data_IF_531238515283
#
_entry.id   IF_531238515283
#
_cell.length_a   1.000
_cell.length_b   1.000
_cell.length_c   1.000
_cell.angle_alpha   90.00
_cell.angle_beta   90.00
_cell.angle_gamma   90.00
#
_symmetry.space_group_name_H-M   'P 1'
#
loop_
_entity.id
_entity.type
_entity.pdbx_description
1 polymer ?
#
# COMPACT_ATOMS: atom_id res chain seq x y z
N UNK A 1 33.71 3.66 -6.61
CA UNK A 1 31.89 3.54 -5.79
C UNK A 1 30.74 4.17 -6.16
N UNK A 2 30.04 3.97 -6.59
CA UNK A 2 29.33 4.96 -7.15
C UNK A 2 28.25 5.43 -6.52
N UNK A 3 27.60 6.68 -6.42
CA UNK A 3 26.72 6.63 -5.04
C UNK A 3 25.39 6.61 -5.83
N UNK A 4 24.27 5.93 -4.63
CA UNK A 4 23.07 4.74 -4.87
C UNK A 4 21.56 6.23 -5.07
N UNK A 5 21.83 6.89 -5.01
CA UNK A 5 20.68 7.78 -5.08
C UNK A 5 20.76 8.80 -6.52
N UNK A 6 19.86 8.93 -7.07
CA UNK A 6 19.03 9.53 -8.24
C UNK A 6 20.09 10.44 -9.41
N UNK A 7 20.50 9.21 -10.21
CA UNK A 7 20.73 9.98 -11.28
C UNK A 7 19.83 11.24 -12.04
N UNK A 8 20.46 12.43 -12.73
CA UNK A 8 19.45 13.31 -13.09
C UNK A 8 18.68 12.22 -14.01
N UNK A 9 18.98 11.83 -14.76
CA UNK A 9 17.84 11.48 -15.27
C UNK A 9 16.37 10.45 -15.07
N UNK A 10 17.12 9.70 -13.79
CA UNK A 10 16.10 9.19 -13.03
C UNK A 10 14.95 10.36 -12.11
N UNK A 11 15.44 11.28 -11.90
CA UNK A 11 14.63 12.54 -11.34
C UNK A 11 13.42 13.20 -12.65
N UNK A 12 14.12 12.85 -13.61
CA UNK A 12 13.49 13.49 -14.68
C UNK A 12 12.48 12.76 -15.57
N UNK A 13 12.82 11.64 -15.12
CA UNK A 13 11.32 10.51 -15.49
C UNK A 13 10.36 10.09 -14.10
N UNK A 14 10.97 10.17 -12.76
CA UNK A 14 10.20 10.22 -11.53
C UNK A 14 8.99 11.66 -11.69
N UNK A 15 9.46 12.68 -12.22
CA UNK A 15 8.86 13.70 -12.35
C UNK A 15 7.58 13.58 -13.36
N UNK A 16 8.44 13.45 -14.28
CA UNK A 16 7.19 13.09 -15.69
C UNK A 16 5.92 12.17 -15.37
N UNK A 17 6.42 10.89 -14.67
CA UNK A 17 5.74 10.05 -13.90
C UNK A 17 4.10 10.67 -13.20
N UNK A 18 4.64 11.22 -12.10
CA UNK A 18 4.16 11.92 -11.48
C UNK A 18 3.27 12.80 -11.94
N UNK A 19 3.34 13.80 -13.29
CA UNK A 19 2.39 14.79 -13.85
C UNK A 19 1.87 14.02 -14.81
N UNK A 20 1.80 12.87 -15.40
CA UNK A 20 1.60 12.10 -16.63
C UNK A 20 -0.27 11.75 -16.12
N UNK A 21 -0.86 12.67 -17.12
CA UNK A 21 -2.47 12.62 -16.87
C UNK A 21 -2.90 12.85 -15.23
N UNK A 22 -2.35 13.92 -14.50
CA UNK A 22 -2.52 13.56 -13.33
C UNK A 22 -3.94 13.64 -12.59
N UNK A 23 -5.11 14.10 -13.29
CA UNK A 23 -6.38 13.74 -12.75
C UNK A 23 -6.79 12.57 -13.26
N UNK A 24 -6.22 11.84 -14.18
CA UNK A 24 -7.39 10.49 -14.54
C UNK A 24 -6.26 9.27 -13.74
N UNK A 25 -5.26 10.00 -13.57
CA UNK A 25 -4.46 8.96 -12.00
C UNK A 25 -4.87 9.15 -11.04
N UNK A 26 -5.43 10.28 -10.20
CA UNK A 26 -6.10 10.66 -9.05
C UNK A 26 -7.39 10.06 -8.99
N UNK A 27 -7.67 10.38 -10.07
CA UNK A 27 -9.27 9.36 -10.41
C UNK A 27 -9.15 7.63 -10.31
N UNK A 28 -8.14 7.59 -10.91
CA UNK A 28 -7.73 6.10 -10.86
C UNK A 28 -7.62 5.69 -9.44
N UNK A 29 -6.78 6.12 -8.69
CA UNK A 29 -6.36 6.05 -7.09
C UNK A 29 -7.60 6.21 -6.40
N UNK A 30 -8.29 7.19 -6.35
CA UNK A 30 -9.39 7.26 -5.88
C UNK A 30 -10.43 5.65 -5.92
N UNK A 31 -10.70 5.75 -6.93
CA UNK A 31 -11.29 3.98 -7.30
C UNK A 31 -10.50 2.76 -6.83
N UNK A 32 -9.57 3.06 -6.96
CA UNK A 32 -8.72 1.90 -6.50
C UNK A 32 -8.51 2.13 -4.80
N UNK A 33 -8.60 3.04 -4.21
CA UNK A 33 -8.74 3.15 -2.81
C UNK A 33 -10.32 2.62 -2.70
N UNK A 34 -10.82 2.56 -3.01
CA UNK A 34 -12.97 1.80 -2.48
C UNK A 34 -12.68 0.78 -2.84
N UNK A 35 -12.03 0.19 -4.04
CA UNK A 35 -12.21 -1.05 -4.24
C UNK A 35 -11.51 -1.99 -3.45
N UNK A 36 -10.42 -1.38 -2.84
CA UNK A 36 -9.17 -1.81 -2.21
C UNK A 36 -10.21 -2.40 -0.89
N UNK A 37 -10.57 -0.99 0.11
CA UNK A 37 -11.69 -1.09 0.94
C UNK A 37 -12.97 -1.64 1.03
N UNK A 38 -13.56 -2.10 -0.10
CA UNK A 38 -13.91 -3.18 -0.39
C UNK A 38 -14.36 -4.28 -0.29
N UNK A 39 -12.96 -5.11 -0.83
CA UNK A 39 -12.29 -6.20 -0.73
C UNK A 39 -12.27 -6.19 0.85
N UNK A 40 -11.73 -5.44 1.39
CA UNK A 40 -11.23 -5.68 3.21
C UNK A 40 -13.02 -5.81 3.94
N UNK A 41 -13.92 -4.65 3.74
CA UNK A 41 -14.96 -4.83 4.04
C UNK A 41 -15.61 -6.40 4.26
N UNK A 42 -15.68 -6.91 3.15
CA UNK A 42 -16.14 -8.04 2.63
C UNK A 42 -15.35 -9.34 2.71
N UNK A 43 -14.23 -9.33 2.93
CA UNK A 43 -13.21 -10.43 3.77
C UNK A 43 -13.35 -10.08 4.98
N UNK A 44 -13.86 -9.12 6.02
CA UNK A 44 -14.46 -9.01 6.91
C UNK A 44 -15.49 -9.67 7.81
N UNK A 45 -16.17 -9.10 6.87
CA UNK A 45 -17.49 -10.16 7.05
C UNK A 45 -17.80 -11.36 6.60
N UNK A 46 -16.83 -11.92 5.92
CA UNK A 46 -16.59 -13.25 5.70
C UNK A 46 -16.56 -14.12 6.73
N UNK A 47 -15.17 -14.29 7.29
CA UNK A 47 -14.11 -14.06 8.36
C UNK A 47 -15.09 -13.87 9.46
N UNK A 48 -15.87 -12.91 9.44
CA UNK A 48 -16.50 -13.23 10.79
C UNK A 48 -17.79 -13.93 11.04
N UNK A 49 -18.33 -14.85 9.96
CA UNK A 49 -19.56 -15.49 9.70
C UNK A 49 -18.38 -16.76 10.24
N UNK A 50 -17.54 -17.27 9.31
CA UNK A 50 -16.83 -18.66 9.58
C UNK A 50 -15.64 -18.67 10.86
N UNK A 51 -15.16 -17.60 11.46
CA UNK A 51 -14.40 -17.54 12.73
C UNK A 51 -15.42 -17.09 13.84
N UNK A 52 -15.01 -18.06 15.27
CA UNK A 52 -15.94 -17.68 16.32
C UNK A 52 -15.57 -15.95 16.55
N UNK A 53 -15.90 -15.53 17.21
CA UNK A 53 -15.61 -14.40 17.52
C UNK A 53 -14.35 -14.75 18.60
N UNK A 54 -12.84 -14.11 18.73
CA UNK A 54 -12.10 -14.65 19.62
C UNK A 54 -10.47 -15.37 19.37
N UNK A 55 -10.52 -15.87 18.43
CA UNK A 55 -9.27 -16.32 17.97
C UNK A 55 -8.23 -15.52 16.91
N UNK A 56 -8.84 -14.69 16.43
CA UNK A 56 -8.17 -13.44 15.71
C UNK A 56 -8.67 -12.12 15.81
N UNK A 57 -7.60 -11.74 17.35
CA UNK A 57 -7.94 -9.83 17.38
C UNK A 57 -7.68 -9.36 16.23
N UNK A 58 -8.41 -8.58 15.72
CA UNK A 58 -8.52 -7.91 15.06
C UNK A 58 -7.86 -6.09 15.75
N UNK A 59 -8.59 -6.19 16.93
CA UNK A 59 -7.98 -4.74 17.89
C UNK A 59 -6.55 -5.11 17.75
N UNK A 60 -5.67 -6.08 17.90
CA UNK A 60 -4.41 -5.85 17.49
C UNK A 60 -3.68 -5.46 16.42
N UNK A 61 -4.47 -5.11 14.93
CA UNK A 61 -4.19 -4.62 14.01
C UNK A 61 -4.00 -3.09 14.10
N UNK A 62 -5.52 -2.39 15.19
CA UNK A 62 -5.07 -1.31 15.23
C UNK A 62 -4.58 -0.68 16.73
N UNK A 63 -4.24 -1.41 17.56
CA UNK A 63 -3.97 -1.38 18.67
C UNK A 63 -2.63 0.29 18.76
N UNK A 64 -1.93 -0.07 17.54
CA UNK A 64 -1.42 1.24 17.55
C UNK A 64 -1.92 2.62 17.58
N UNK A 65 -3.07 2.75 17.37
CA UNK A 65 -3.60 3.91 17.13
C UNK A 65 -3.89 4.49 18.30
N UNK A 66 -4.39 3.87 19.44
CA UNK A 66 -4.86 4.12 20.70
C UNK A 66 -3.60 5.33 21.45
N UNK A 67 -2.70 5.34 20.81
CA UNK A 67 -1.36 6.60 21.54
C UNK A 67 -1.06 7.91 20.80
N UNK A 68 -1.78 8.17 19.90
CA UNK A 68 -1.90 9.13 18.69
C UNK A 68 -2.92 9.99 18.51
N UNK A 69 -3.00 11.28 18.27
CA UNK A 69 -4.06 11.70 17.98
C UNK A 69 -4.45 11.71 17.18
N UNK A 70 -5.77 11.67 16.40
CA UNK A 70 -6.13 11.44 15.10
C UNK A 70 -5.79 12.59 14.03
N UNK A 71 -5.58 13.24 14.08
CA UNK A 71 -5.68 14.24 13.33
C UNK A 71 -3.33 13.76 12.96
N UNK A 72 -2.87 13.87 13.51
CA UNK A 72 -1.45 13.32 13.72
C UNK A 72 -1.45 11.99 12.63
N UNK A 73 -2.47 11.01 12.85
CA UNK A 73 -2.26 9.86 12.50
C UNK A 73 -2.85 9.83 10.81
N UNK A 74 -3.69 11.04 10.69
CA UNK A 74 -4.36 11.13 9.37
C UNK A 74 -2.93 12.11 8.17
N UNK A 75 -2.38 12.50 8.88
CA UNK A 75 -1.25 13.32 8.24
C UNK A 75 0.00 12.56 7.96
N UNK A 76 0.21 10.99 8.93
CA UNK A 76 1.56 10.64 8.82
C UNK A 76 0.86 9.62 7.68
N UNK A 77 -0.56 8.73 8.15
CA UNK A 77 -1.01 7.93 6.95
C UNK A 77 -1.03 8.25 5.65
N UNK A 78 -1.63 10.00 5.58
CA UNK A 78 -1.43 10.25 4.40
C UNK A 78 -1.00 10.87 3.47
N UNK A 79 0.08 11.41 4.37
CA UNK A 79 0.88 12.42 3.64
C UNK A 79 2.56 11.73 3.45
N UNK A 80 3.33 11.02 4.47
CA UNK A 80 4.54 10.50 4.91
C UNK A 80 4.10 8.88 4.83
N UNK A 81 3.69 7.68 5.63
CA UNK A 81 3.53 6.63 5.19
C UNK A 81 3.38 6.28 4.01
N UNK A 82 1.42 6.25 3.27
CA UNK A 82 1.25 6.08 1.99
C UNK A 82 2.49 6.13 0.57
N UNK A 83 2.92 7.65 0.88
CA UNK A 83 3.74 8.26 -0.23
C UNK A 83 4.99 7.51 -0.28
N UNK A 84 5.09 7.14 1.17
CA UNK A 84 6.98 6.78 1.37
C UNK A 84 7.06 5.07 1.07
N UNK A 85 5.33 4.66 1.61
CA UNK A 85 6.01 3.42 0.83
C UNK A 85 5.79 3.01 -0.36
N UNK A 86 4.68 3.54 -1.34
CA UNK A 86 4.68 3.68 -2.46
C UNK A 86 6.21 4.64 -3.62
N UNK A 87 6.84 5.11 -3.17
CA UNK A 87 8.16 5.50 -3.57
C UNK A 87 8.98 4.04 -3.53
N UNK A 88 9.10 3.70 -2.02
CA UNK A 88 10.05 2.10 -1.37
C UNK A 88 9.76 1.50 -2.35
N UNK A 89 8.53 0.84 -2.26
CA UNK A 89 8.26 -0.16 -2.65
C UNK A 89 7.69 -0.64 -4.48
N UNK A 90 7.37 0.52 -4.91
CA UNK A 90 6.67 0.28 -6.03
C UNK A 90 7.48 0.99 -7.11
N UNK A 91 8.39 2.04 -6.98
CA UNK A 91 9.06 3.25 -7.60
C UNK A 91 10.85 2.78 -7.53
N UNK A 92 10.86 2.34 -6.33
CA UNK A 92 12.34 1.87 -6.11
C UNK A 92 12.66 0.56 -6.11
N UNK A 93 12.33 -0.37 -5.55
CA UNK A 93 11.80 -1.93 -5.60
C UNK A 93 11.39 -2.88 -6.67
N UNK A 94 9.93 -2.55 -7.20
CA UNK A 94 9.42 -3.33 -8.00
C UNK A 94 9.93 -3.02 -9.33
N UNK A 95 10.29 -1.43 -9.76
CA UNK A 95 10.72 -1.07 -11.12
C UNK A 95 12.12 -1.79 -10.92
N UNK A 96 13.15 -1.13 -10.12
CA UNK A 96 14.26 -1.90 -10.67
C UNK A 96 14.66 -3.22 -10.45
N UNK A 97 14.01 -4.05 -9.92
CA UNK A 97 14.05 -5.41 -9.85
C UNK A 97 13.04 -6.21 -11.52
N UNK A 98 12.05 -5.55 -11.93
CA UNK A 98 11.28 -5.45 -12.97
C UNK A 98 12.17 -5.53 -14.42
N UNK A 99 13.80 -4.56 -14.43
CA UNK A 99 14.55 -4.51 -14.80
C UNK A 99 15.50 -5.90 -15.15
N UNK A 100 15.52 -6.69 -14.08
CA UNK A 100 16.60 -7.37 -13.61
C UNK A 100 15.59 -9.03 -14.33
N UNK A 101 14.65 -9.24 -13.45
CA UNK A 101 14.35 -10.19 -13.37
C UNK A 101 12.67 -10.46 -14.45
N UNK A 102 12.40 -9.05 -15.49
CA UNK A 102 11.28 -9.31 -16.09
C UNK A 102 9.90 -8.82 -14.80
N UNK A 103 8.71 -7.89 -15.20
CA UNK A 103 8.06 -7.34 -14.52
C UNK A 103 6.74 -7.75 -13.97
N UNK A 104 6.58 -8.86 -14.35
CA UNK A 104 5.84 -9.45 -13.64
C UNK A 104 6.46 -10.63 -12.31
N UNK A 105 7.54 -10.93 -12.29
CA UNK A 105 8.27 -12.02 -11.57
C UNK A 105 8.46 -10.81 -10.26
N UNK A 106 9.12 -9.31 -10.65
CA UNK A 106 8.89 -8.06 -9.80
C UNK A 106 8.06 -8.19 -8.87
N UNK A 107 6.99 -8.07 -9.76
CA UNK A 107 5.52 -8.04 -9.23
C UNK A 107 5.56 -9.30 -7.79
N UNK A 108 5.50 -9.97 -7.70
CA UNK A 108 5.03 -11.23 -7.07
C UNK A 108 5.82 -11.37 -6.03
N UNK A 109 7.21 -10.65 -6.13
CA UNK A 109 8.71 -10.92 -5.26
C UNK A 109 8.23 -9.81 -4.47
N UNK A 110 8.14 -8.43 -5.13
CA UNK A 110 7.97 -7.39 -3.93
C UNK A 110 6.84 -7.12 -3.42
N UNK A 111 5.86 -8.04 -3.87
CA UNK A 111 3.98 -8.06 -2.97
C UNK A 111 4.72 -8.87 -1.92
N UNK A 112 5.54 -9.71 -2.15
CA UNK A 112 5.65 -11.15 -1.38
C UNK A 112 6.33 -10.83 0.39
N UNK A 113 7.84 -10.10 -0.51
CA UNK A 113 8.85 -9.10 0.28
C UNK A 113 8.05 -8.04 1.01
N UNK A 114 7.32 -7.46 0.82
CA UNK A 114 5.88 -6.23 0.95
C UNK A 114 5.00 -6.72 2.50
N UNK A 115 4.97 -8.06 2.43
CA UNK A 115 3.51 -8.86 3.25
C UNK A 115 4.96 -9.36 4.37
N UNK A 116 6.13 -10.02 4.12
CA UNK A 116 7.15 -10.34 5.10
C UNK A 116 7.76 -9.47 5.88
N UNK A 117 7.68 -7.90 5.39
CA UNK A 117 8.67 -7.06 6.56
C UNK A 117 7.65 -6.88 7.41
N UNK A 118 6.26 -7.62 7.42
CA UNK A 118 5.71 -7.36 8.54
C UNK A 118 5.54 -8.52 9.90
N UNK A 119 6.00 -9.48 9.34
CA UNK A 119 6.07 -10.79 10.79
C UNK A 119 7.01 -10.14 11.41
N UNK A 120 7.29 -9.17 11.38
CA UNK A 120 8.28 -8.23 13.06
C UNK A 120 7.27 -7.66 13.61
N UNK A 121 5.97 -7.66 13.65
CA UNK A 121 4.94 -7.64 14.50
C UNK A 121 4.57 -8.19 15.12
N UNK A 122 4.59 -9.39 14.96
CA UNK A 122 4.16 -11.08 15.67
C UNK A 122 2.29 -10.79 14.96
N UNK A 123 1.94 -10.22 14.06
CA UNK A 123 0.86 -9.95 14.09
C UNK A 123 0.10 -10.97 12.39
N UNK A 124 -0.39 -12.26 12.24
CA UNK A 124 -0.30 -12.93 11.19
C UNK A 124 -1.26 -12.27 10.19
N UNK A 125 -2.36 -11.63 11.30
CA UNK A 125 -3.55 -11.12 10.84
C UNK A 125 -3.02 -9.87 9.65
N UNK A 126 -2.03 -8.57 9.93
CA UNK A 126 -1.32 -8.04 9.80
C UNK A 126 -0.35 -8.01 8.28
N UNK A 127 0.34 -9.41 8.10
CA UNK A 127 0.60 -9.82 7.27
C UNK A 127 -0.13 -10.01 6.02
N UNK A 128 -1.17 -11.04 6.16
CA UNK A 128 -2.21 -11.15 5.28
C UNK A 128 -2.55 -10.31 4.66
N UNK A 129 -3.22 -9.06 5.50
CA UNK A 129 -3.39 -7.61 5.39
C UNK A 129 -2.52 -6.91 3.95
N UNK A 130 -1.34 -6.97 4.46
CA UNK A 130 -0.24 -6.81 3.62
C UNK A 130 0.09 -7.23 2.58
N UNK A 131 0.35 -8.60 2.89
CA UNK A 131 -0.23 -9.09 0.99
C UNK A 131 -0.63 -9.03 -0.02
N UNK A 132 -2.27 -8.80 1.15
CA UNK A 132 -3.43 -8.35 0.03
C UNK A 132 -3.12 -6.83 -0.47
N UNK A 133 -2.70 -5.90 0.19
CA UNK A 133 -2.42 -4.73 -0.16
C UNK A 133 -0.95 -4.80 -0.56
N UNK A 134 0.23 -5.72 -0.62
CA UNK A 134 0.97 -5.68 -1.78
C UNK A 134 0.66 -6.05 -3.31
N UNK A 135 0.20 -7.49 -3.45
CA UNK A 135 -0.18 -7.63 -4.73
C UNK A 135 -1.72 -6.71 -5.44
N UNK A 136 -2.63 -6.24 -4.72
CA UNK A 136 -3.13 -5.20 -5.27
C UNK A 136 -2.52 -3.96 -5.94
N UNK A 137 -1.88 -2.92 -4.96
CA UNK A 137 -0.54 -1.98 -5.45
C UNK A 137 0.47 -2.51 -5.85
N UNK A 138 0.87 -3.71 -6.04
CA UNK A 138 1.70 -4.38 -6.95
C UNK A 138 1.40 -4.72 -8.39
N UNK A 139 0.03 -4.99 -9.10
CA UNK A 139 -0.60 -5.01 -9.73
C UNK A 139 -1.48 -3.63 -10.51
N UNK A 140 -1.67 -2.96 -9.41
CA UNK A 140 -1.95 -1.30 -9.71
C UNK A 140 -1.03 -0.86 -10.88
N UNK A 141 0.16 -0.61 -9.58
CA UNK A 141 1.69 -0.05 -10.71
C UNK A 141 1.72 -1.21 -11.73
N UNK A 142 2.07 -1.86 -11.76
CA UNK A 142 2.11 -3.10 -13.12
C UNK A 142 1.63 -2.66 -14.14
N UNK A 143 -0.16 -2.50 -14.13
CA UNK A 143 -0.74 -2.40 -14.92
C UNK A 143 -0.53 -0.76 -15.65
N UNK A 144 -0.59 0.00 -15.03
CA UNK A 144 -1.12 1.54 -14.96
C UNK A 144 0.54 2.61 -15.22
N UNK A 145 1.69 1.73 -14.56
CA UNK A 145 2.84 2.67 -14.82
C UNK A 145 2.86 3.50 -13.84
N UNK A 146 2.16 3.95 -12.81
CA UNK A 146 1.35 5.25 -12.68
C UNK A 146 1.68 5.42 -10.63
N UNK A 147 2.69 5.85 -10.01
CA UNK A 147 2.78 6.18 -9.24
C UNK A 147 2.23 7.10 -8.47
N UNK A 148 1.56 8.16 -9.15
CA UNK A 148 0.36 8.88 -8.12
C UNK A 148 -1.02 8.15 -8.10
N UNK A 149 -1.60 7.68 -8.65
CA UNK A 149 -2.71 6.27 -8.61
C UNK A 149 -2.05 5.67 -7.31
N UNK A 150 -1.29 4.67 -7.47
CA UNK A 150 -0.98 3.94 -6.17
C UNK A 150 -0.63 5.10 -4.91
N UNK A 151 -0.21 6.37 -4.78
CA UNK A 151 -0.14 7.24 -3.39
C UNK A 151 -1.34 7.64 -3.01
N UNK A 152 -2.26 7.73 -4.27
CA UNK A 152 -3.47 8.25 -3.81
C UNK A 152 -4.24 7.12 -3.31
N UNK A 153 -4.35 6.18 -4.02
CA UNK A 153 -4.84 5.06 -3.56
C UNK A 153 -4.59 4.53 -2.35
N UNK A 154 -3.52 4.19 -2.07
CA UNK A 154 -2.33 3.69 -0.37
C UNK A 154 -3.23 4.78 0.59
N UNK A 155 -2.67 6.26 0.33
CA UNK A 155 -2.89 7.36 1.36
C UNK A 155 -4.57 6.98 1.72
N UNK A 156 -5.40 7.12 1.10
CA UNK A 156 -6.59 7.45 1.04
C UNK A 156 -7.37 6.01 1.84
N UNK A 157 -7.10 4.76 1.21
CA UNK A 157 -7.35 3.97 2.05
C UNK A 157 -6.79 3.39 3.73
N UNK A 158 -5.63 3.56 4.00
CA UNK A 158 -4.93 3.98 5.02
C UNK A 158 -5.84 4.57 5.67
N UNK A 159 -6.13 6.08 5.40
CA UNK A 159 -6.85 7.14 6.30
C UNK A 159 -8.28 6.23 6.66
N UNK A 160 -8.94 5.83 5.28
CA UNK A 160 -10.54 5.38 5.61
C UNK A 160 -10.67 4.39 5.81
N UNK A 161 -9.34 3.02 6.52
CA UNK A 161 -9.38 1.49 7.05
C UNK A 161 -8.74 1.81 8.93
N UNK A 162 -8.08 2.94 9.17
CA UNK A 162 -7.89 3.43 10.10
C UNK A 162 -8.27 4.35 11.26
N UNK A 163 -9.24 5.20 10.09
CA UNK A 163 -9.43 6.40 10.75
C UNK A 163 -10.88 6.41 10.70
N UNK A 164 -11.65 6.89 9.18
CA UNK A 164 -12.61 7.00 9.18
C UNK A 164 -14.07 5.86 9.39
N UNK A 165 -12.96 4.64 9.25
CA UNK A 165 -14.19 3.55 8.80
C UNK A 165 -13.41 2.14 9.52
N UNK A 166 -13.22 1.90 11.21
CA UNK A 166 -12.38 0.63 11.07
C UNK A 166 -13.20 0.27 11.32
N UNK A 167 -12.51 -1.25 10.65
CA UNK A 167 -13.25 -2.87 10.47
C UNK A 167 -12.80 -3.32 11.87
N UNK A 168 -14.02 -3.36 12.48
CA UNK A 168 -14.10 -3.80 14.27
C UNK A 168 -15.31 -4.59 14.79
#
# INVERSE_FOLDING_TARGET
>A
MYPVFFFPEERKIFKQNLRHKPLEMALLGLGASFILYAVFYFGFRIISLVWMRGEFSIQSVYALKDYASTWRLVLFLGLIIGPGEEILWRWFLQRRWAERVGPKKSFLWIALIYSLVHLATGNLLLVMAALICGLFWGWLFLKFNSLLANIISHSLWDVAIFVLWPLI
#
